data_IF_952342995520
#
_entry.id   IF_952342995520
#
_cell.length_a   1.000
_cell.length_b   1.000
_cell.length_c   1.000
_cell.angle_alpha   90.00
_cell.angle_beta   90.00
_cell.angle_gamma   90.00
#
_symmetry.space_group_name_H-M   'P 1'
#
loop_
_entity.id
_entity.type
_entity.pdbx_description
1 polymer ?
#
# COMPACT_ATOMS: atom_id res chain seq x y z
N UNK A 1 -0.34 13.26 12.44
CA UNK A 1 0.95 12.56 13.50
C UNK A 1 2.62 12.71 13.04
N UNK A 2 3.23 12.58 13.01
CA UNK A 2 4.53 12.33 12.98
C UNK A 2 4.98 10.48 12.75
N UNK A 3 5.74 9.95 11.92
CA UNK A 3 6.21 8.82 11.54
C UNK A 3 6.50 8.00 13.05
N UNK A 4 7.50 8.83 13.74
CA UNK A 4 8.09 8.71 14.83
C UNK A 4 6.78 7.94 16.05
N UNK A 5 5.88 8.57 16.20
CA UNK A 5 4.86 8.83 17.25
C UNK A 5 3.80 8.06 16.76
N UNK A 6 3.64 7.57 15.14
CA UNK A 6 2.67 6.29 15.01
C UNK A 6 3.50 5.07 15.64
N UNK A 7 5.08 5.14 14.71
CA UNK A 7 5.80 3.52 15.28
C UNK A 7 5.92 3.43 16.85
N UNK A 8 6.02 4.20 17.58
CA UNK A 8 5.57 3.94 19.09
C UNK A 8 4.65 3.25 19.61
N UNK A 9 3.28 3.59 18.82
CA UNK A 9 2.44 3.12 19.15
C UNK A 9 1.84 1.68 18.44
N UNK A 10 2.91 1.27 17.58
CA UNK A 10 2.28 -0.17 16.46
C UNK A 10 2.66 -1.29 17.37
N UNK A 11 2.31 -2.30 17.19
CA UNK A 11 3.14 -3.81 18.02
C UNK A 11 4.61 -3.98 17.65
N UNK A 12 5.35 -4.20 18.18
CA UNK A 12 6.36 -4.26 17.85
C UNK A 12 7.35 -5.14 16.85
N UNK A 13 6.53 -6.67 16.71
CA UNK A 13 7.13 -7.28 16.27
C UNK A 13 6.48 -6.61 14.89
N UNK A 14 5.41 -5.90 14.24
CA UNK A 14 4.84 -5.13 12.89
C UNK A 14 5.94 -3.89 12.61
N UNK A 15 6.52 -3.45 13.27
CA UNK A 15 7.31 -2.01 13.31
C UNK A 15 8.04 -2.14 12.18
N UNK A 16 8.83 -3.04 11.64
CA UNK A 16 10.18 -3.45 10.72
C UNK A 16 9.04 -2.87 9.59
N UNK A 17 8.20 -3.63 9.13
CA UNK A 17 7.35 -3.88 8.28
C UNK A 17 6.88 -2.03 8.04
N UNK A 18 6.33 -1.54 8.74
CA UNK A 18 5.64 -0.59 8.92
C UNK A 18 7.20 1.13 8.60
N UNK A 19 7.77 0.69 9.34
CA UNK A 19 9.59 1.38 9.16
C UNK A 19 9.41 1.36 7.99
N UNK A 20 9.87 0.25 7.17
CA UNK A 20 10.54 0.13 5.98
C UNK A 20 9.25 1.19 4.70
N UNK A 21 8.05 1.08 5.19
CA UNK A 21 6.93 1.56 4.22
C UNK A 21 6.85 2.95 4.73
N UNK A 22 7.24 3.48 5.57
CA UNK A 22 7.11 5.29 5.79
C UNK A 22 8.98 5.79 5.14
N UNK A 23 10.16 4.80 5.53
CA UNK A 23 10.81 5.21 5.30
C UNK A 23 11.76 5.13 3.48
N UNK A 24 11.46 3.77 3.02
CA UNK A 24 11.48 3.95 1.96
C UNK A 24 10.33 3.60 0.98
N UNK A 25 9.22 4.25 1.69
CA UNK A 25 7.68 3.82 0.32
C UNK A 25 7.65 5.23 -0.72
N UNK A 26 8.76 5.10 -1.44
CA UNK A 26 8.40 5.58 -2.52
C UNK A 26 7.35 4.82 -3.52
N UNK A 27 6.48 4.81 -3.60
CA UNK A 27 5.37 4.23 -4.36
C UNK A 27 4.77 5.09 -5.32
N UNK A 28 5.32 4.90 -6.55
CA UNK A 28 4.86 5.44 -7.73
C UNK A 28 6.28 6.13 -7.82
N UNK A 29 5.16 7.50 -9.07
CA UNK A 29 6.43 8.62 -9.67
C UNK A 29 6.42 9.90 -9.13
N UNK A 30 5.80 10.04 -7.39
CA UNK A 30 5.83 11.23 -7.17
C UNK A 30 7.31 10.95 -6.00
N UNK A 31 8.32 12.18 -5.97
CA UNK A 31 9.10 12.12 -5.49
C UNK A 31 9.10 12.67 -4.06
N UNK A 32 7.98 13.83 -4.43
CA UNK A 32 7.79 14.56 -3.01
C UNK A 32 7.05 14.33 -2.32
N UNK A 33 6.07 13.14 -2.00
CA UNK A 33 4.91 13.07 -1.03
C UNK A 33 5.39 11.30 -0.74
N UNK A 34 5.92 11.43 0.92
CA UNK A 34 6.40 9.88 1.49
C UNK A 34 4.88 8.84 1.57
N UNK A 35 4.80 7.84 1.44
CA UNK A 35 3.67 7.52 2.27
C UNK A 35 3.55 7.44 3.69
N UNK A 36 1.78 7.91 3.92
CA UNK A 36 1.50 8.81 4.90
C UNK A 36 1.07 7.40 5.90
N UNK A 37 1.19 7.49 7.37
CA UNK A 37 0.22 6.67 8.31
C UNK A 37 -0.86 6.96 8.65
N UNK A 38 -2.03 7.27 9.13
CA UNK A 38 -3.08 7.64 9.85
C UNK A 38 -3.83 6.33 10.33
N UNK A 39 -5.01 6.82 11.37
CA UNK A 39 -5.96 6.06 12.27
C UNK A 39 -5.66 4.63 13.01
N UNK A 40 -4.46 4.66 13.19
CA UNK A 40 -4.03 3.56 14.00
C UNK A 40 -4.63 3.11 14.84
N UNK A 41 -5.45 2.06 15.12
CA UNK A 41 -6.15 1.01 16.18
C UNK A 41 -5.05 0.03 16.17
N UNK A 42 -6.05 -0.40 17.64
CA UNK A 42 -5.48 -1.93 17.97
C UNK A 42 -6.89 -2.70 17.42
N UNK A 43 -6.48 -3.76 17.28
CA UNK A 43 -7.67 -4.78 16.65
C UNK A 43 -7.51 -5.83 18.31
N UNK A 44 -6.71 -5.88 19.22
CA UNK A 44 -6.58 -6.21 20.32
C UNK A 44 -7.53 -6.11 21.33
N UNK A 45 -8.11 -6.96 22.49
CA UNK A 45 -8.62 -6.65 23.71
C UNK A 45 -7.79 -4.89 24.55
N UNK A 46 -8.63 -4.62 25.15
CA UNK A 46 -8.00 -3.41 25.08
C UNK A 46 -7.48 -3.51 26.70
N UNK A 47 -7.37 -4.61 26.85
CA UNK A 47 -6.50 -5.11 28.36
C UNK A 47 -4.97 -5.39 27.91
N UNK A 48 -4.99 -5.25 27.11
CA UNK A 48 -3.77 -5.80 26.12
C UNK A 48 -2.76 -4.80 26.72
N UNK A 49 -1.63 -4.95 27.59
CA UNK A 49 -0.83 -4.03 27.77
C UNK A 49 0.36 -3.39 26.87
N UNK A 50 0.63 -2.07 26.87
CA UNK A 50 2.32 -1.85 26.42
C UNK A 50 1.23 -1.25 24.40
N UNK A 51 2.25 -1.25 23.46
CA UNK A 51 1.99 -1.05 22.04
C UNK A 51 1.12 -2.42 21.62
N UNK A 52 0.11 -2.01 20.98
CA UNK A 52 -0.21 -3.41 20.25
C UNK A 52 -1.24 -2.46 19.23
N UNK A 53 -1.32 -1.63 18.49
CA UNK A 53 -1.77 -1.10 17.08
C UNK A 53 -1.20 -2.28 16.11
N UNK A 54 -2.45 -2.27 15.00
CA UNK A 54 -1.64 -3.95 14.12
C UNK A 54 -2.77 -2.97 12.95
N UNK A 55 -3.27 -2.15 13.17
CA UNK A 55 -4.91 -1.63 12.44
C UNK A 55 -3.89 -0.12 12.19
N UNK A 56 -3.85 0.36 10.43
CA UNK A 56 -3.86 1.52 9.96
C UNK A 56 -4.34 2.15 8.91
N UNK A 57 -4.49 3.25 8.42
CA UNK A 57 -4.61 3.50 7.26
C UNK A 57 -3.26 4.18 6.54
N UNK A 58 -3.44 3.68 4.96
CA UNK A 58 -2.21 4.16 4.64
C UNK A 58 -2.51 5.10 3.05
N UNK A 59 -1.85 6.31 3.25
CA UNK A 59 -2.19 7.22 2.31
C UNK A 59 -1.20 7.14 1.28
N UNK A 60 -1.39 6.93 0.17
CA UNK A 60 -0.91 6.41 -0.98
C UNK A 60 -0.46 7.47 -2.16
N UNK A 61 0.29 8.91 -2.09
CA UNK A 61 0.03 9.18 -3.04
C UNK A 61 0.06 8.18 -4.67
N UNK A 62 -1.24 8.87 -5.48
CA UNK A 62 -0.62 8.38 -6.78
C UNK A 62 -1.59 9.72 -8.04
N UNK A 63 -1.26 9.85 -8.61
CA UNK A 63 -1.13 10.64 -10.37
C UNK A 63 -2.33 11.78 -9.50
N UNK A 64 -1.84 12.57 -8.89
CA UNK A 64 -2.21 13.86 -8.32
C UNK A 64 -3.43 13.48 -7.02
N UNK A 65 -3.19 12.28 -6.43
CA UNK A 65 -4.63 11.52 -6.08
C UNK A 65 -3.80 11.25 -4.66
N UNK A 66 -4.73 11.24 -3.79
CA UNK A 66 -4.46 10.04 -2.39
C UNK A 66 -5.13 9.02 -2.46
N UNK A 67 -4.70 7.68 -2.32
CA UNK A 67 -5.57 6.45 -2.59
C UNK A 67 -5.64 6.47 -0.54
N UNK A 68 -6.58 5.88 -0.20
CA UNK A 68 -6.49 5.57 0.95
C UNK A 68 -7.63 4.40 1.44
N UNK A 69 -6.17 3.15 1.73
CA UNK A 69 -6.38 2.30 2.17
C UNK A 69 -6.35 1.78 3.84
N UNK A 70 -6.75 1.02 4.06
CA UNK A 70 -6.93 -0.03 5.27
C UNK A 70 -6.09 -0.93 5.29
N UNK A 71 -5.09 -1.18 5.95
CA UNK A 71 -4.04 -2.22 5.93
C UNK A 71 -4.12 -2.93 7.83
N UNK A 72 -4.46 -4.52 7.77
CA UNK A 72 -5.30 -4.72 9.28
C UNK A 72 -4.17 -6.06 9.09
N UNK A 73 -3.46 -5.89 10.19
CA UNK A 73 -2.44 -7.33 10.79
C UNK A 73 -3.36 -7.92 12.20
N UNK A 74 -2.75 -8.48 12.32
CA UNK A 74 -3.06 -9.48 13.46
C UNK A 74 -1.89 -9.30 14.64
N UNK A 75 -1.53 -8.54 15.76
CA UNK A 75 -0.38 -8.13 16.42
C UNK A 75 -0.65 -9.54 17.36
N UNK A 76 -0.74 -10.56 17.13
CA UNK A 76 -0.68 -11.49 18.28
C UNK A 76 -0.37 -12.99 17.11
N UNK A 77 -0.38 -12.76 15.74
CA UNK A 77 -0.29 -13.90 14.94
C UNK A 77 0.64 -12.61 13.70
N UNK A 78 1.79 -12.13 13.90
CA UNK A 78 2.38 -11.42 13.46
C UNK A 78 3.13 -12.03 11.70
N UNK A 79 3.14 -13.42 11.77
CA UNK A 79 3.63 -13.89 11.06
C UNK A 79 2.31 -13.97 9.58
N UNK A 80 1.68 -13.99 9.69
CA UNK A 80 0.24 -13.93 8.85
C UNK A 80 0.34 -12.59 7.78
N UNK A 81 0.17 -12.59 6.95
CA UNK A 81 0.04 -11.70 6.11
C UNK A 81 -1.08 -10.54 6.17
N UNK A 82 -1.21 -9.48 5.71
CA UNK A 82 -2.42 -8.45 6.31
C UNK A 82 -3.27 -8.82 5.12
N UNK A 83 -4.91 -7.86 5.51
CA UNK A 83 -5.93 -7.78 5.15
C UNK A 83 -5.91 -6.42 4.29
N UNK A 84 -6.25 -5.94 3.40
CA UNK A 84 -6.49 -4.75 2.44
C UNK A 84 -7.89 -4.43 2.37
N UNK A 85 -8.53 -3.06 2.31
CA UNK A 85 -9.63 -2.11 2.24
C UNK A 85 -9.81 -1.30 1.59
N UNK A 86 -9.91 -0.93 -0.06
CA UNK A 86 -9.79 -0.43 -0.88
C UNK A 86 -10.15 1.25 -1.00
N UNK A 87 -10.70 1.41 0.29
CA UNK A 87 -11.95 2.40 0.56
C UNK A 87 -12.89 3.02 -0.27
N UNK A 88 -12.39 3.95 -1.08
CA UNK A 88 -13.93 4.15 -1.88
C UNK A 88 -13.91 3.33 -3.51
N UNK A 89 -12.91 2.97 -3.85
CA UNK A 89 -13.20 2.37 -5.28
C UNK A 89 -13.70 0.87 -4.93
N UNK A 90 -14.93 0.33 -4.84
CA UNK A 90 -15.36 -0.68 -4.71
C UNK A 90 -15.12 -1.52 -6.10
N UNK A 91 -15.19 -1.31 -6.74
CA UNK A 91 -15.14 -2.08 -8.58
C UNK A 91 -13.22 -2.39 -8.06
N UNK A 92 -12.46 -1.94 -7.71
CA UNK A 92 -11.08 -2.49 -7.76
C UNK A 92 -11.08 -3.33 -7.15
N UNK A 93 -10.96 -4.60 -8.09
CA UNK A 93 -10.49 -6.21 -7.53
C UNK A 93 -8.98 -6.65 -7.69
N UNK A 94 -8.04 -6.72 -6.96
CA UNK A 94 -6.89 -7.09 -7.73
C UNK A 94 -6.71 -8.51 -7.82
N UNK A 95 -6.06 -8.81 -9.09
CA UNK A 95 -5.60 -10.06 -9.76
C UNK A 95 -4.81 -10.94 -8.60
N UNK A 96 -4.99 -11.93 -7.50
CA UNK A 96 -4.68 -12.37 -6.62
C UNK A 96 -3.34 -13.06 -7.59
N UNK A 97 -3.32 -13.98 -8.55
CA UNK A 97 -2.42 -14.27 -9.07
C UNK A 97 -0.85 -13.02 -9.69
N UNK A 98 -1.23 -11.78 -9.26
CA UNK A 98 -0.43 -11.27 -10.09
C UNK A 98 0.58 -11.02 -8.29
N UNK A 99 0.14 -10.86 -7.40
CA UNK A 99 0.51 -10.57 -5.94
C UNK A 99 1.23 -11.47 -5.36
N UNK A 100 2.59 -11.78 -5.82
CA UNK A 100 3.75 -12.72 -5.77
C UNK A 100 4.17 -12.62 -4.50
N UNK A 101 4.27 -11.65 -3.93
CA UNK A 101 4.98 -11.40 -2.35
C UNK A 101 3.87 -11.36 -1.34
N UNK A 102 2.40 -11.59 -1.87
CA UNK A 102 1.92 -12.14 -0.94
C UNK A 102 1.54 -13.43 -0.93
N UNK A 103 1.27 -14.11 -1.93
CA UNK A 103 1.26 -15.25 -1.73
C UNK A 103 2.64 -16.09 -0.96
N UNK A 104 3.65 -15.41 -1.20
CA UNK A 104 4.98 -15.79 -0.36
C UNK A 104 5.22 -15.21 0.49
N UNK A 105 4.23 -14.38 1.39
CA UNK A 105 4.56 -13.31 2.63
C UNK A 105 5.67 -14.50 3.29
N UNK A 106 6.74 -13.56 3.38
CA UNK A 106 7.97 -13.44 3.90
C UNK A 106 8.10 -12.52 5.49
N UNK A 107 7.87 -12.85 6.65
CA UNK A 107 7.80 -12.20 7.70
C UNK A 107 9.53 -11.79 8.29
N UNK A 108 10.11 -12.55 8.21
CA UNK A 108 11.57 -12.13 8.22
C UNK A 108 11.93 -11.10 7.06
N UNK A 109 11.70 -10.66 6.16
CA UNK A 109 11.96 -9.63 5.54
C UNK A 109 11.04 -8.21 5.97
N UNK A 110 11.87 -7.25 6.39
CA UNK A 110 11.27 -5.98 6.47
C UNK A 110 10.76 -5.05 5.51
N UNK A 111 10.81 -5.43 4.40
CA UNK A 111 10.54 -4.74 2.84
C UNK A 111 8.95 -5.53 2.67
N UNK A 112 8.62 -6.75 2.80
CA UNK A 112 7.87 -7.45 2.48
C UNK A 112 6.42 -6.67 2.32
N UNK A 113 5.61 -5.75 3.18
CA UNK A 113 4.46 -5.14 2.43
C UNK A 113 5.13 -4.04 2.07
N UNK A 114 6.10 -3.32 1.97
CA UNK A 114 5.94 -2.27 1.13
C UNK A 114 6.40 -2.92 -0.85
N UNK A 115 6.89 -4.26 -0.53
CA UNK A 115 6.97 -5.11 -1.79
C UNK A 115 5.09 -5.50 -2.31
N UNK A 116 4.53 -5.73 -1.40
CA UNK A 116 3.20 -6.25 -1.73
C UNK A 116 2.28 -4.84 -2.39
N UNK A 117 2.69 -3.80 -1.12
CA UNK A 117 1.47 -2.65 -1.25
C UNK A 117 2.49 -2.05 -3.42
N UNK A 118 3.50 -2.22 -3.59
CA UNK A 118 3.91 -1.66 -5.01
C UNK A 118 3.08 -2.57 -5.98
N UNK A 119 2.72 -4.05 -5.77
CA UNK A 119 2.15 -5.01 -7.15
C UNK A 119 0.69 -4.34 -6.73
N UNK A 120 0.24 -4.14 -5.82
CA UNK A 120 -1.00 -3.50 -5.60
C UNK A 120 -1.42 -2.51 -6.14
N UNK A 121 -0.29 -1.15 -6.04
CA UNK A 121 -0.56 0.26 -6.88
C UNK A 121 -0.41 -0.67 -8.44
N UNK A 122 0.51 -1.31 -8.90
CA UNK A 122 0.47 -2.17 -10.37
C UNK A 122 -1.08 -2.71 -11.03
N UNK A 123 -1.47 -3.03 -10.06
CA UNK A 123 -2.80 -3.62 -10.29
C UNK A 123 -3.62 -2.78 -10.43
N UNK A 124 -3.84 -1.63 -9.39
CA UNK A 124 -4.39 -0.12 -9.32
C UNK A 124 -4.38 0.35 -10.47
N UNK A 125 -3.16 0.80 -11.14
CA UNK A 125 -2.79 0.53 -12.54
C UNK A 125 -3.75 0.41 -13.51
N UNK A 126 -3.27 -0.77 -13.50
CA UNK A 126 -3.95 -1.50 -14.75
C UNK A 126 -5.72 -1.51 -14.55
N UNK A 127 -6.14 -1.26 -13.68
CA UNK A 127 -7.57 -1.05 -13.14
C UNK A 127 -7.60 0.57 -13.97
N UNK A 128 -7.03 1.24 -13.69
CA UNK A 128 -7.24 2.71 -14.03
C UNK A 128 -7.05 2.76 -15.88
N UNK A 129 -6.07 1.92 -15.89
CA UNK A 129 -6.25 1.83 -17.52
C UNK A 129 -6.83 1.03 -18.41
N UNK A 130 -8.09 -0.05 -17.69
CA UNK A 130 -8.97 -0.82 -18.05
C UNK A 130 -10.25 0.41 -18.41
N UNK A 131 -10.56 1.19 -17.46
CA UNK A 131 -11.54 2.04 -17.31
C UNK A 131 -10.90 3.49 -18.25
N UNK A 132 -9.68 3.73 -18.85
CA UNK A 132 -9.52 4.35 -19.79
C UNK A 132 -9.78 3.98 -21.26
N UNK A 133 -10.45 2.93 -21.43
CA UNK A 133 -10.77 2.14 -22.64
C UNK A 133 -12.29 2.25 -23.28
N UNK A 134 -12.82 3.12 -22.07
CA UNK A 134 -14.28 3.47 -22.29
C UNK A 134 -14.08 4.83 -23.21
N UNK A 135 -12.89 5.53 -23.44
CA UNK A 135 -12.36 6.83 -23.80
C UNK A 135 -11.79 6.62 -24.79
N UNK A 136 -11.81 6.11 -26.18
CA UNK A 136 -10.96 5.72 -27.11
C UNK A 136 -10.23 6.91 -27.63
N UNK A 137 -10.64 8.24 -27.39
CA UNK A 137 -9.70 9.21 -27.75
C UNK A 137 -8.42 9.34 -26.08
N UNK A 138 -8.46 9.30 -25.21
CA UNK A 138 -7.56 9.27 -24.28
C UNK A 138 -6.45 7.78 -24.29
N UNK A 139 -7.31 6.64 -24.41
CA UNK A 139 -6.62 5.56 -24.82
C UNK A 139 -5.66 5.38 -26.08
N UNK A 140 -5.76 6.30 -27.11
CA UNK A 140 -5.05 6.59 -28.20
C UNK A 140 -3.72 7.53 -27.95
N UNK A 141 -3.94 8.50 -26.91
CA UNK A 141 -2.57 9.44 -26.16
C UNK A 141 -1.72 8.41 -25.52
N UNK A 142 -2.39 7.53 -24.70
CA UNK A 142 -2.19 6.41 -23.64
C UNK A 142 -1.24 5.51 -24.16
N UNK A 143 -1.51 4.93 -25.63
CA UNK A 143 -0.73 4.29 -26.73
C UNK A 143 0.22 4.71 -26.90
N UNK A 144 0.50 6.00 -27.48
CA UNK A 144 1.73 6.58 -28.32
C UNK A 144 2.70 7.06 -27.09
N UNK A 145 2.02 7.18 -25.81
CA UNK A 145 3.38 7.04 -24.60
C UNK A 145 3.97 6.13 -24.13
N UNK A 146 3.25 4.77 -24.48
CA UNK A 146 3.73 3.47 -23.91
C UNK A 146 4.85 3.09 -24.76
N UNK A 147 4.57 3.39 -26.58
CA UNK A 147 5.87 3.51 -27.42
C UNK A 147 6.99 4.28 -27.80
N UNK A 148 6.59 5.40 -26.63
CA UNK A 148 7.93 6.23 -26.86
C UNK A 148 8.79 5.99 -25.58
N UNK A 149 9.29 5.01 -24.57
CA UNK A 149 9.85 5.08 -23.83
C UNK A 149 10.53 6.02 -23.12
N UNK A 150 12.01 6.75 -24.36
CA UNK A 150 12.55 7.73 -24.53
C UNK A 150 12.28 9.01 -23.53
N UNK A 151 11.38 9.65 -22.90
CA UNK A 151 11.13 10.90 -22.71
C UNK A 151 11.14 10.99 -20.94
N UNK A 152 11.67 9.33 -20.40
CA UNK A 152 11.88 9.25 -18.93
C UNK A 152 12.98 9.42 -18.22
N UNK A 153 14.17 9.99 -19.06
CA UNK A 153 15.34 10.02 -18.48
C UNK A 153 15.72 11.39 -17.56
#
# INVERSE_FOLDING_TARGET
MSPEVALNRISPMLSPFISSVVRNGKVGLDATNCLRITDLKSGCTSLTPGPNCDRFKLHIPYAGETLKWDIIFNAQYPELPPDFIFGEDAEFLPDPSALQNLASWNPSNPECLLLVVKELVQQYHQFQCSRLRESSRLMFEYQTLLEEPQYGE
#
